data_IF_684754880949
#
_entry.id   IF_684754880949
#
_cell.length_a   1.000
_cell.length_b   1.000
_cell.length_c   1.000
_cell.angle_alpha   90.00
_cell.angle_beta   90.00
_cell.angle_gamma   90.00
#
_symmetry.space_group_name_H-M   'P 1'
#
loop_
_entity.id
_entity.type
_entity.pdbx_description
1 polymer ?
#
# COMPACT_ATOMS: atom_id res chain seq x y z
N UNK A 1 -0.29 -2.39 24.02
CA UNK A 1 1.14 -1.88 24.21
C UNK A 1 1.84 -2.33 22.55
N UNK A 2 2.22 -4.03 22.86
CA UNK A 2 2.51 -4.04 21.78
C UNK A 2 2.00 -3.61 20.12
N UNK A 3 0.99 -3.09 19.82
CA UNK A 3 0.56 -2.26 18.52
C UNK A 3 0.78 -1.09 18.55
N UNK A 4 1.05 -0.35 19.43
CA UNK A 4 1.74 0.84 19.42
C UNK A 4 3.03 0.75 19.14
N UNK A 5 3.89 -0.23 20.10
CA UNK A 5 5.27 0.39 19.61
C UNK A 5 5.80 -0.20 18.20
N UNK A 6 4.89 -0.91 17.33
CA UNK A 6 5.19 -1.51 15.58
C UNK A 6 4.91 -0.30 14.89
N UNK A 7 3.70 0.41 15.54
CA UNK A 7 3.75 2.01 14.18
C UNK A 7 4.71 2.72 14.58
N UNK A 8 5.28 2.78 16.06
CA UNK A 8 5.87 4.01 15.92
C UNK A 8 7.35 3.24 15.42
N UNK A 9 7.70 1.64 15.12
CA UNK A 9 8.81 1.65 14.49
C UNK A 9 8.83 2.01 13.11
N UNK A 10 7.44 2.05 12.53
CA UNK A 10 7.43 2.07 11.25
C UNK A 10 7.57 3.66 10.64
N UNK A 11 6.96 4.62 11.59
CA UNK A 11 7.26 5.91 11.80
C UNK A 11 8.99 6.25 11.77
N UNK A 12 9.51 5.34 12.42
CA UNK A 12 11.09 5.83 12.88
C UNK A 12 12.07 5.14 11.29
N UNK A 13 11.54 4.11 10.80
CA UNK A 13 11.35 3.70 9.38
C UNK A 13 11.39 4.75 8.29
N UNK A 14 10.49 5.32 8.17
CA UNK A 14 9.99 6.41 7.28
C UNK A 14 11.03 8.11 7.61
N UNK A 15 11.08 8.08 9.01
CA UNK A 15 11.81 9.18 9.02
C UNK A 15 13.89 9.44 8.77
N UNK A 16 13.94 7.89 8.84
CA UNK A 16 15.41 7.59 7.87
C UNK A 16 15.05 7.77 6.10
N UNK A 17 13.80 7.23 5.90
CA UNK A 17 13.96 7.05 4.49
C UNK A 17 13.60 8.13 4.29
N UNK A 18 13.07 9.16 4.38
CA UNK A 18 13.00 10.95 4.33
C UNK A 18 14.33 11.71 4.31
N UNK A 19 14.62 11.37 5.32
CA UNK A 19 15.62 12.64 5.43
C UNK A 19 15.26 13.50 6.20
N UNK A 20 14.02 14.00 6.69
CA UNK A 20 13.59 14.72 7.17
C UNK A 20 13.79 15.69 8.69
N UNK A 21 14.00 14.48 9.39
CA UNK A 21 13.78 15.12 10.94
C UNK A 21 15.59 14.08 11.16
N UNK A 22 16.06 13.14 10.55
CA UNK A 22 17.33 12.35 10.94
C UNK A 22 18.15 12.51 9.35
N UNK A 23 18.98 12.55 9.33
CA UNK A 23 20.04 12.26 7.96
C UNK A 23 19.35 10.68 7.24
N UNK A 24 19.18 10.75 5.75
CA UNK A 24 18.81 10.14 4.87
C UNK A 24 19.45 8.48 5.52
N UNK A 25 19.06 7.42 6.40
CA UNK A 25 19.42 6.04 6.23
C UNK A 25 18.49 4.78 5.99
N UNK A 26 18.39 4.16 4.59
CA UNK A 26 17.75 3.20 4.04
C UNK A 26 18.40 1.81 4.95
N UNK A 27 19.34 1.55 5.46
CA UNK A 27 19.81 0.60 5.68
C UNK A 27 19.25 0.46 7.18
N UNK A 28 19.22 1.99 8.45
CA UNK A 28 18.84 2.10 9.64
C UNK A 28 16.99 1.77 9.19
N UNK A 29 15.99 2.22 7.98
CA UNK A 29 14.87 2.37 7.89
C UNK A 29 14.67 0.84 7.60
N UNK A 30 15.16 0.12 7.07
CA UNK A 30 15.50 -1.62 6.82
C UNK A 30 15.13 -2.05 8.80
N UNK A 31 16.21 -2.26 9.32
CA UNK A 31 15.99 -2.54 10.45
C UNK A 31 14.83 -2.41 11.55
N UNK A 32 14.55 -1.15 11.10
CA UNK A 32 12.95 -0.90 11.58
C UNK A 32 11.91 -1.29 11.03
N UNK A 33 11.38 -1.54 9.63
CA UNK A 33 10.90 -2.05 9.21
C UNK A 33 10.46 -3.59 9.28
N UNK A 34 11.94 -4.36 9.53
CA UNK A 34 12.12 -5.47 10.08
C UNK A 34 11.23 -5.80 11.37
N UNK A 35 11.59 -4.98 12.48
CA UNK A 35 11.00 -4.92 13.81
C UNK A 35 9.59 -4.83 13.64
N UNK A 36 8.96 -3.43 12.66
CA UNK A 36 7.85 -3.90 12.73
C UNK A 36 6.67 -4.72 12.31
N UNK A 37 7.70 -5.25 11.55
CA UNK A 37 6.89 -6.62 10.23
C UNK A 37 7.10 -7.94 11.23
N UNK A 38 8.56 -8.15 11.94
CA UNK A 38 8.08 -9.39 13.35
C UNK A 38 7.13 -9.17 14.06
N UNK A 39 6.73 -7.87 14.36
CA UNK A 39 5.21 -8.25 15.26
C UNK A 39 4.07 -7.74 14.60
N UNK A 40 3.94 -8.13 13.12
CA UNK A 40 2.68 -8.19 12.16
C UNK A 40 2.46 -7.26 11.72
N UNK A 41 3.09 -6.22 11.81
CA UNK A 41 2.69 -4.70 11.25
C UNK A 41 2.82 -4.73 9.69
N UNK A 42 1.36 -4.82 8.70
CA UNK A 42 1.47 -4.65 7.26
C UNK A 42 2.33 -3.09 6.62
N UNK A 43 2.12 -2.14 7.62
CA UNK A 43 3.20 -1.41 7.09
C UNK A 43 4.51 -1.37 6.86
N UNK A 44 5.14 -2.36 8.03
CA UNK A 44 6.68 -2.62 8.21
C UNK A 44 6.78 -3.64 6.70
N UNK A 45 6.12 -4.25 6.82
CA UNK A 45 6.20 -5.75 5.64
C UNK A 45 5.73 -4.90 4.48
N UNK A 46 5.06 -3.87 4.21
CA UNK A 46 5.07 -2.99 2.74
C UNK A 46 6.40 -1.99 2.94
N UNK A 47 6.80 -1.64 3.72
CA UNK A 47 8.24 -0.73 3.94
C UNK A 47 9.27 -1.57 3.36
N UNK A 48 9.53 -2.75 3.93
CA UNK A 48 10.21 -3.66 2.75
C UNK A 48 10.01 -3.89 1.76
N UNK A 49 8.84 -4.68 1.18
CA UNK A 49 8.85 -4.75 0.19
C UNK A 49 9.14 -3.55 -1.16
N UNK A 50 8.94 -2.04 -0.81
CA UNK A 50 9.78 -1.06 -1.49
C UNK A 50 11.09 -0.99 -1.07
N UNK A 51 11.68 -1.41 0.21
CA UNK A 51 12.99 -1.22 -0.56
C UNK A 51 13.59 -2.02 -1.27
N UNK A 52 13.37 -3.57 -1.53
CA UNK A 52 13.42 -4.10 -2.26
C UNK A 52 13.29 -3.97 -3.70
N UNK A 53 11.90 -3.21 -4.18
CA UNK A 53 11.54 -2.92 -5.28
C UNK A 53 12.01 -1.98 -5.70
N UNK A 54 12.92 -0.93 -5.21
CA UNK A 54 13.45 0.30 -5.82
C UNK A 54 14.97 0.00 -5.55
N UNK A 55 15.48 -0.76 -4.89
CA UNK A 55 16.82 -1.22 -4.53
C UNK A 55 17.47 -0.08 -2.97
N UNK A 56 16.71 0.24 -2.06
CA UNK A 56 17.03 1.49 -1.61
C UNK A 56 17.68 0.98 -0.51
N UNK A 57 18.83 1.06 -0.39
CA UNK A 57 19.65 0.59 1.13
C UNK A 57 19.84 -0.77 0.67
N UNK A 58 19.77 -1.86 0.17
CA UNK A 58 19.69 -3.39 -0.37
C UNK A 58 19.65 -3.47 -2.30
N UNK A 59 20.00 -4.49 -2.03
CA UNK A 59 19.92 -5.07 -3.29
C UNK A 59 18.48 -5.22 -4.09
N UNK A 60 18.45 -4.19 -5.20
CA UNK A 60 16.96 -4.40 -5.58
C UNK A 60 16.52 -6.26 -5.71
N UNK A 61 15.67 -6.74 -5.56
CA UNK A 61 14.98 -7.53 -5.93
C UNK A 61 13.28 -7.72 -5.90
N UNK A 62 12.93 -7.95 -7.23
CA UNK A 62 12.10 -7.65 -7.68
C UNK A 62 10.90 -8.69 -6.98
N UNK A 63 11.58 -10.13 -7.04
CA UNK A 63 10.72 -11.49 -6.52
C UNK A 63 10.25 -10.92 -4.90
N UNK A 64 11.50 -10.64 -4.49
CA UNK A 64 11.47 -10.40 -2.72
C UNK A 64 10.62 -9.68 -2.19
N UNK A 65 10.78 -8.46 -3.06
CA UNK A 65 9.73 -7.37 -2.69
C UNK A 65 8.04 -7.85 -3.55
N UNK A 66 7.76 -8.93 -4.25
CA UNK A 66 6.71 -9.30 -4.91
C UNK A 66 6.23 -10.11 -3.63
N UNK A 67 7.39 -10.91 -3.06
CA UNK A 67 6.71 -12.03 -2.07
C UNK A 67 5.98 -10.91 -0.65
N UNK A 68 6.58 -9.94 -0.33
CA UNK A 68 6.28 -8.77 0.52
C UNK A 68 4.83 -8.36 0.63
N UNK A 69 5.15 -7.84 -0.49
CA UNK A 69 3.57 -7.76 -1.04
C UNK A 69 2.48 -8.38 -0.80
N UNK A 70 2.91 -9.42 -1.41
CA UNK A 70 1.73 -10.94 -1.48
C UNK A 70 1.30 -11.21 -0.23
N UNK A 71 2.46 -11.24 1.33
CA UNK A 71 1.89 -11.16 2.37
C UNK A 71 1.08 -10.45 3.21
N UNK A 72 1.43 -9.41 2.93
CA UNK A 72 0.87 -8.16 3.35
C UNK A 72 -0.61 -7.91 2.57
N UNK A 73 -1.39 -8.60 1.66
CA UNK A 73 -1.65 -8.23 0.44
C UNK A 73 -3.08 -9.19 0.82
N UNK A 74 -2.84 -10.27 1.27
CA UNK A 74 -3.62 -11.22 1.78
C UNK A 74 -4.08 -11.06 3.32
N UNK A 75 -3.43 -10.25 3.97
CA UNK A 75 -4.20 -9.67 5.04
C UNK A 75 -5.14 -8.14 5.06
N UNK A 76 -5.20 -8.03 3.70
CA UNK A 76 -5.87 -6.63 3.73
C UNK A 76 -5.29 -5.34 3.66
N UNK A 77 -3.97 -5.06 3.44
CA UNK A 77 -3.45 -4.27 3.41
C UNK A 77 -3.60 -3.29 1.86
N UNK A 78 -4.43 -2.44 2.34
CA UNK A 78 -4.27 -1.41 0.49
C UNK A 78 -2.99 -1.01 -0.73
N UNK A 79 -2.03 -0.76 0.11
CA UNK A 79 -0.94 -0.87 -0.72
C UNK A 79 -0.39 -1.40 -1.04
N UNK A 80 -0.59 -2.94 -0.20
CA UNK A 80 0.00 -3.85 -0.79
C UNK A 80 -0.71 -4.46 -1.92
N UNK A 81 -1.63 -4.75 -1.71
CA UNK A 81 -2.65 -5.11 -3.08
C UNK A 81 -2.37 -4.16 -4.13
N UNK A 82 -1.94 -2.94 -3.82
CA UNK A 82 -2.10 -2.18 -5.23
C UNK A 82 -0.61 -2.88 -5.87
N UNK A 83 0.08 -2.84 -5.07
CA UNK A 83 2.25 -3.70 -5.22
C UNK A 83 2.10 -4.84 -5.77
N UNK A 84 1.06 -5.85 -5.34
CA UNK A 84 0.79 -6.93 -6.18
C UNK A 84 0.11 -6.92 -7.66
N UNK A 85 -0.87 -5.54 -7.61
CA UNK A 85 -1.66 -5.18 -8.66
C UNK A 85 -0.32 -5.19 -9.90
N UNK A 86 0.25 -3.93 -9.62
CA UNK A 86 1.54 -3.70 -10.49
C UNK A 86 2.26 -4.26 -10.77
N UNK A 87 3.06 -5.67 -10.22
CA UNK A 87 4.30 -5.96 -10.18
C UNK A 87 4.02 -7.24 -11.17
N UNK A 88 2.28 -7.63 -11.22
CA UNK A 88 1.31 -8.72 -12.18
C UNK A 88 1.46 -8.06 -13.69
N UNK A 89 0.98 -6.51 -13.75
CA UNK A 89 1.10 -5.34 -14.68
C UNK A 89 2.69 -5.43 -15.53
N UNK A 90 3.26 -4.85 -14.69
CA UNK A 90 4.96 -4.60 -14.91
C UNK A 90 5.80 -5.58 -15.10
N UNK A 91 5.34 -6.97 -14.82
CA UNK A 91 6.52 -8.12 -14.92
C UNK A 91 7.29 -8.20 -13.60
N UNK A 92 7.07 -7.45 -12.16
CA UNK A 92 8.21 -7.49 -11.59
C UNK A 92 8.01 -8.39 -10.26
N UNK A 93 9.18 -9.24 -10.51
CA UNK A 93 9.02 -10.55 -9.43
C UNK A 93 7.98 -11.76 -9.56
N UNK A 94 7.39 -11.34 -10.71
CA UNK A 94 6.13 -12.34 -10.86
C UNK A 94 5.76 -11.94 -12.81
N UNK A 95 5.81 -13.60 -13.24
CA UNK A 95 5.20 -13.24 -14.47
C UNK A 95 4.14 -12.49 -14.85
N UNK A 96 4.25 -11.44 -15.76
CA UNK A 96 3.18 -10.75 -16.64
C UNK A 96 1.53 -11.43 -16.46
N UNK A 97 0.52 -10.89 -16.19
CA UNK A 97 -0.52 -11.21 -15.80
C UNK A 97 -1.61 -9.76 -15.46
N UNK A 98 -2.19 -9.85 -16.54
CA UNK A 98 -2.96 -8.44 -16.95
C UNK A 98 -4.47 -8.88 -15.93
N UNK A 99 -4.76 -9.86 -16.14
CA UNK A 99 -6.06 -10.50 -15.61
C UNK A 99 -5.69 -10.81 -13.76
N UNK A 100 -4.57 -11.18 -13.72
CA UNK A 100 -4.29 -10.91 -12.44
C UNK A 100 -4.53 -9.50 -11.67
N UNK A 101 -3.37 -8.77 -12.78
CA UNK A 101 -3.14 -6.96 -12.31
C UNK A 101 -4.16 -6.57 -12.43
N UNK A 102 -5.32 -6.70 -12.62
CA UNK A 102 -6.75 -5.64 -12.87
C UNK A 102 -7.83 -6.27 -11.81
N UNK A 103 -7.96 -7.85 -11.24
CA UNK A 103 -8.29 -8.30 -10.45
C UNK A 103 -7.95 -7.68 -8.92
N UNK A 104 -6.62 -7.77 -8.50
CA UNK A 104 -6.24 -7.10 -7.77
C UNK A 104 -6.23 -5.66 -7.17
N UNK A 105 -6.68 -4.63 -8.41
CA UNK A 105 -6.63 -3.39 -8.28
C UNK A 105 -8.26 -3.16 -8.37
N UNK A 106 -9.23 -4.32 -8.71
CA UNK A 106 -10.46 -3.98 -8.52
C UNK A 106 -10.52 -4.74 -7.29
N UNK A 107 -10.27 -5.46 -6.59
CA UNK A 107 -10.13 -5.48 -5.25
C UNK A 107 -10.28 -4.06 -4.30
N UNK A 108 -9.26 -3.46 -4.38
CA UNK A 108 -8.78 -2.16 -3.77
C UNK A 108 -9.98 -1.04 -4.13
N UNK A 109 -10.70 -0.55 -5.39
CA UNK A 109 -10.95 0.17 -5.97
C UNK A 109 -12.39 0.06 -5.48
N UNK A 110 -13.06 -0.82 -5.00
CA UNK A 110 -14.42 -1.24 -4.00
C UNK A 110 -14.64 -0.97 -2.85
N UNK A 111 -12.96 -1.07 -1.95
CA UNK A 111 -13.46 -0.81 -0.59
C UNK A 111 -13.77 0.45 -0.17
N UNK A 112 -14.01 1.26 -0.91
CA UNK A 112 -14.57 3.08 -0.67
C UNK A 112 -15.64 3.30 -1.95
N UNK A 113 -16.57 3.27 -1.46
CA UNK A 113 -17.46 4.07 -2.30
C UNK A 113 -17.39 5.80 -3.04
N UNK A 114 -18.17 6.15 -4.12
CA UNK A 114 -17.96 7.32 -4.74
C UNK A 114 -18.23 8.71 -3.31
N UNK A 115 -19.16 8.49 -2.59
CA UNK A 115 -19.29 8.79 -1.08
C UNK A 115 -18.86 9.20 -0.36
N UNK A 116 -18.11 7.54 0.35
CA UNK A 116 -16.96 7.55 1.49
C UNK A 116 -15.70 8.72 1.04
N UNK A 117 -15.29 8.04 -0.42
CA UNK A 117 -13.68 9.02 -0.83
C UNK A 117 -14.44 10.87 -0.43
N UNK A 118 -15.49 11.45 -1.38
CA UNK A 118 -15.47 12.23 -1.04
C UNK A 118 -15.68 13.00 0.50
N UNK A 119 -16.19 12.26 1.58
CA UNK A 119 -16.51 12.56 2.89
C UNK A 119 -15.13 12.53 3.33
N UNK A 120 -14.39 11.59 3.38
CA UNK A 120 -12.52 11.55 3.74
C UNK A 120 -11.73 12.90 3.25
N UNK A 121 -11.98 12.98 1.68
CA UNK A 121 -11.36 13.78 0.87
C UNK A 121 -11.73 15.09 1.98
N UNK A 122 -12.44 15.53 2.06
CA UNK A 122 -13.48 16.65 2.67
C UNK A 122 -12.90 16.91 4.16
N UNK A 123 -12.67 15.69 5.00
CA UNK A 123 -12.11 15.78 6.17
C UNK A 123 -10.93 16.41 6.37
N UNK A 124 -10.10 15.59 4.77
CA UNK A 124 -8.91 15.94 5.09
C UNK A 124 -7.97 17.28 4.74
N UNK A 125 -8.85 17.80 3.85
CA UNK A 125 -8.72 19.35 3.22
C UNK A 125 -8.87 20.12 4.71
N UNK A 126 -10.06 19.64 5.39
CA UNK A 126 -10.64 20.76 6.59
C UNK A 126 -9.50 20.85 7.51
N UNK A 127 -9.12 19.70 7.88
CA UNK A 127 -8.06 19.72 8.70
C UNK A 127 -6.20 20.06 8.47
N UNK A 128 -6.35 19.73 7.11
CA UNK A 128 -4.83 20.44 6.07
C UNK A 128 -4.57 22.03 6.46
N UNK A 129 -6.01 22.62 6.34
CA UNK A 129 -6.08 24.22 6.95
C UNK A 129 -5.98 24.40 8.39
N UNK A 130 -6.37 23.38 8.99
CA UNK A 130 -6.24 23.57 10.54
C UNK A 130 -4.55 23.36 11.26
N UNK A 131 -4.01 22.58 10.55
CA UNK A 131 -2.32 21.89 11.02
C UNK A 131 -1.65 23.12 11.21
N UNK A 132 -1.59 24.64 11.50
CA UNK A 132 -0.79 25.53 11.52
C UNK A 132 -0.98 25.77 12.90
N UNK A 133 -1.53 24.86 14.23
CA UNK A 133 -1.54 25.21 14.75
C UNK A 133 -1.15 24.62 16.44
N UNK A 134 -1.09 23.26 16.12
CA UNK A 134 -1.02 22.16 17.26
C UNK A 134 0.32 21.13 16.73
N UNK A 135 0.81 20.49 18.00
CA UNK A 135 1.35 19.31 18.04
C UNK A 135 0.98 17.95 17.34
N UNK A 136 1.49 17.49 16.96
CA UNK A 136 0.90 16.15 16.42
C UNK A 136 0.27 15.07 17.53
N UNK A 137 -0.93 14.42 17.58
CA UNK A 137 -1.18 13.68 18.49
C UNK A 137 -1.47 12.34 18.27
N UNK A 138 -1.26 11.31 18.73
CA UNK A 138 -1.59 9.90 18.20
C UNK A 138 -2.91 9.78 16.90
N UNK A 139 -3.62 11.03 17.15
CA UNK A 139 -5.10 10.55 15.94
C UNK A 139 -4.78 11.25 14.94
N UNK A 140 -3.52 12.11 14.88
CA UNK A 140 -3.28 12.29 13.67
C UNK A 140 -2.15 11.00 12.58
N UNK A 141 -1.78 10.31 13.27
CA UNK A 141 -1.29 9.59 12.17
C UNK A 141 -2.05 8.48 11.71
N UNK A 142 -3.14 8.08 12.60
CA UNK A 142 -4.13 7.00 12.43
C UNK A 142 -4.87 7.64 11.20
N UNK A 143 -5.13 9.36 11.05
CA UNK A 143 -5.23 9.73 9.85
C UNK A 143 -4.53 10.03 8.56
N UNK A 144 -3.40 10.24 8.63
CA UNK A 144 -2.21 10.30 7.68
C UNK A 144 -2.69 8.72 6.94
N UNK A 145 -2.99 7.99 7.61
CA UNK A 145 -3.08 6.52 7.01
C UNK A 145 -4.35 6.40 6.20
N UNK A 146 -5.26 7.15 6.79
CA UNK A 146 -6.46 6.60 5.69
C UNK A 146 -6.47 7.39 4.84
N UNK A 147 -5.67 9.09 5.25
CA UNK A 147 -5.28 9.70 3.54
C UNK A 147 -4.45 9.10 2.63
N UNK A 148 -3.64 8.34 3.29
CA UNK A 148 -2.64 7.83 2.73
C UNK A 148 -3.58 6.12 1.56
N UNK A 149 -4.52 5.96 2.45
CA UNK A 149 -4.99 4.08 1.62
C UNK A 149 -6.18 5.08 0.60
N UNK A 150 -6.66 6.35 1.09
CA UNK A 150 -7.67 6.87 0.03
C UNK A 150 -6.76 7.21 -1.46
N UNK A 151 -5.61 8.01 -1.53
CA UNK A 151 -4.73 8.40 -2.38
C UNK A 151 -4.54 7.14 -3.31
N UNK A 152 -4.09 6.08 -2.23
CA UNK A 152 -4.00 4.80 -2.59
C UNK A 152 -4.61 4.39 -3.90
N UNK A 153 -6.03 4.00 -3.10
CA UNK A 153 -7.23 3.78 -3.73
C UNK A 153 -8.26 4.63 -5.05
N UNK A 154 -7.57 5.76 -5.43
CA UNK A 154 -7.52 6.85 -6.23
C UNK A 154 -6.86 6.35 -7.38
N UNK A 155 -5.50 6.36 -7.12
CA UNK A 155 -4.45 5.61 -7.55
C UNK A 155 -4.88 4.13 -8.66
N UNK A 156 -5.44 3.32 -7.55
CA UNK A 156 -6.01 2.15 -8.30
C UNK A 156 -6.84 1.98 -9.17
N UNK A 157 -8.20 2.84 -9.25
CA UNK A 157 -8.94 3.65 -9.76
C UNK A 157 -8.28 3.82 -11.20
N UNK A 158 -7.39 4.77 -11.15
CA UNK A 158 -6.79 5.29 -12.30
C UNK A 158 -6.11 4.17 -13.02
N UNK A 159 -5.33 3.34 -12.38
CA UNK A 159 -4.83 2.33 -13.02
C UNK A 159 -5.56 0.88 -13.79
N UNK A 160 -7.04 0.82 -12.96
CA UNK A 160 -7.79 -0.04 -13.56
C UNK A 160 -8.42 0.63 -14.82
N UNK A 161 -8.62 2.18 -14.78
CA UNK A 161 -9.41 2.82 -16.14
C UNK A 161 -8.05 2.61 -17.47
N UNK A 162 -6.81 2.80 -17.15
CA UNK A 162 -6.09 2.59 -18.31
C UNK A 162 -5.56 0.68 -18.70
N UNK A 163 -5.74 0.21 -17.91
CA UNK A 163 -6.21 -1.55 -17.94
C UNK A 163 -7.37 -1.74 -18.65
N UNK A 164 -8.65 -1.45 -18.51
CA UNK A 164 -9.33 -1.66 -18.96
C UNK A 164 -9.63 -1.54 -20.28
N UNK A 165 -8.72 -0.16 -21.38
CA UNK A 165 -8.42 -0.24 -22.26
C UNK A 165 -7.90 -0.92 -23.02
N UNK A 166 -6.76 -1.41 -23.04
CA UNK A 166 -5.91 -2.54 -23.07
C UNK A 166 -6.55 -3.92 -22.76
N UNK A 167 -7.54 -4.60 -22.47
CA UNK A 167 -8.29 -5.56 -22.40
C UNK A 167 -9.15 -6.32 -22.89
N UNK A 168 -9.17 -7.10 -23.20
CA UNK A 168 -10.93 -7.43 -23.85
C UNK A 168 -11.79 -7.83 -23.00
N UNK A 169 -13.15 -7.51 -23.24
CA UNK A 169 -14.20 -7.98 -22.18
C UNK A 169 -14.10 -9.45 -21.49
N UNK A 170 -14.08 -10.41 -22.40
CA UNK A 170 -13.67 -11.77 -22.13
C UNK A 170 -12.41 -11.77 -20.72
N UNK A 171 -11.32 -11.31 -20.53
CA UNK A 171 -10.43 -10.86 -19.57
C UNK A 171 -10.68 -10.13 -18.88
N UNK A 172 -11.50 -9.13 -19.06
CA UNK A 172 -12.13 -8.25 -17.76
C UNK A 172 -13.38 -9.00 -17.08
N UNK A 173 -14.03 -9.76 -17.81
CA UNK A 173 -14.93 -10.85 -16.98
C UNK A 173 -14.23 -11.83 -16.20
N UNK A 174 -13.12 -12.46 -16.45
CA UNK A 174 -12.58 -13.63 -16.04
C UNK A 174 -11.62 -12.63 -14.50
N UNK A 175 -11.29 -11.32 -15.00
CA UNK A 175 -11.08 -10.67 -13.77
C UNK A 175 -11.97 -10.22 -12.52
N UNK A 176 -12.64 -10.01 -12.81
CA UNK A 176 -13.98 -9.96 -12.10
C UNK A 176 -14.49 -11.30 -11.01
N UNK A 177 -14.56 -12.03 -11.74
CA UNK A 177 -14.72 -13.78 -11.25
C UNK A 177 -13.52 -13.99 -9.99
N UNK A 178 -12.26 -13.71 -10.51
CA UNK A 178 -11.15 -13.80 -9.53
C UNK A 178 -10.54 -12.60 -8.55
N UNK A 179 -11.41 -11.75 -8.85
CA UNK A 179 -11.65 -10.72 -8.07
C UNK A 179 -12.31 -11.22 -6.71
N UNK A 180 -13.39 -11.61 -6.96
CA UNK A 180 -14.60 -12.25 -5.93
C UNK A 180 -13.65 -13.67 -5.40
N UNK A 181 -13.34 -14.06 -6.06
CA UNK A 181 -12.78 -15.78 -5.34
C UNK A 181 -11.54 -15.39 -4.58
N UNK A 182 -10.78 -14.31 -4.80
CA UNK A 182 -9.82 -13.76 -4.12
C UNK A 182 -10.09 -13.26 -2.42
N UNK A 183 -11.41 -12.57 -3.09
CA UNK A 183 -11.98 -11.66 -1.84
C UNK A 183 -12.71 -12.68 -0.66
N UNK A 184 -12.70 -14.07 -1.31
CA UNK A 184 -13.83 -15.22 -0.22
C UNK A 184 -12.38 -16.12 0.21
N UNK A 185 -11.77 -16.31 -0.09
CA UNK A 185 -10.54 -17.28 0.20
C UNK A 185 -9.97 -16.19 1.61
N UNK A 186 -10.39 -14.76 1.63
CA UNK A 186 -9.97 -14.30 2.79
C UNK A 186 -11.02 -13.47 3.65
N UNK A 187 -12.12 -14.37 3.38
CA UNK A 187 -13.17 -14.13 4.40
C UNK A 187 -13.17 -14.82 5.79
#
# INVERSE_FOLDING_TARGET
>A
AEQGYSKAQVVIAEMYMNGEVVPMNAKKAKVWYEKAAEQGNLDGVNGLARLYRYGTGVRKDYEKAFAYYQQAALDDHIRSQVGVGLSYRDAKGVNKNMVKAYAWLLIVSDKIDKQGMKAIQKEYELERDNLDKTIPNCKYLSRLEEASDIMTIGYAKKLLLDLKQRMSIKQINKAKKLAEEIKKERA
#
